data_IF_787176497069
#
_entry.id   IF_787176497069
#
_cell.length_a   1.000
_cell.length_b   1.000
_cell.length_c   1.000
_cell.angle_alpha   90.00
_cell.angle_beta   90.00
_cell.angle_gamma   90.00
#
_symmetry.space_group_name_H-M   'P 1'
#
loop_
_entity.id
_entity.type
_entity.pdbx_description
1 polymer ?
#
# COMPACT_ATOMS: atom_id res chain seq x y z
N UNK A 1 -6.77 -1.46 -8.20
CA UNK A 1 -7.43 -1.47 -6.06
C UNK A 1 -8.62 -1.36 -6.29
N UNK A 2 -9.61 -2.23 -5.42
CA UNK A 2 -10.78 -2.21 -5.31
C UNK A 2 -10.61 -2.18 -3.50
N UNK A 3 -11.42 -0.69 -3.63
CA UNK A 3 -12.01 -0.13 -1.97
C UNK A 3 -13.08 -0.02 -1.69
N UNK A 4 -13.70 -0.63 -0.71
CA UNK A 4 -14.68 -0.24 -0.40
C UNK A 4 -15.53 0.86 0.20
N UNK A 5 -17.28 1.41 -0.16
CA UNK A 5 -17.34 2.51 -0.91
C UNK A 5 -17.30 3.54 0.40
N UNK A 6 -16.87 3.22 1.67
CA UNK A 6 -17.31 3.24 3.08
C UNK A 6 -16.09 3.65 3.22
N UNK A 7 -15.00 3.63 3.06
CA UNK A 7 -13.39 3.22 3.60
C UNK A 7 -13.28 5.04 3.26
N UNK A 8 -12.55 5.35 4.06
CA UNK A 8 -12.48 6.89 4.12
C UNK A 8 -10.96 7.46 2.76
N UNK A 9 -10.16 5.93 2.26
CA UNK A 9 -9.24 5.91 1.58
C UNK A 9 -10.66 6.08 -0.01
N UNK A 10 -11.80 5.86 -0.37
CA UNK A 10 -12.26 5.99 -1.22
C UNK A 10 -12.39 7.44 -1.37
N UNK A 11 -12.96 8.00 -0.19
CA UNK A 11 -13.89 9.46 -0.43
C UNK A 11 -11.85 10.09 -0.82
N UNK A 12 -10.28 9.88 -0.55
CA UNK A 12 -9.31 10.73 -0.32
C UNK A 12 -9.02 10.32 -2.02
N UNK A 13 -9.32 9.13 -2.95
CA UNK A 13 -8.92 8.55 -3.67
C UNK A 13 -9.74 9.75 -5.07
N UNK A 14 -10.89 9.70 -4.41
CA UNK A 14 -11.83 10.58 -5.47
C UNK A 14 -11.50 11.85 -5.56
N UNK A 15 -10.80 12.49 -4.08
CA UNK A 15 -10.86 14.15 -3.95
C UNK A 15 -9.67 14.47 -4.94
N UNK A 16 -8.13 13.85 -4.63
CA UNK A 16 -7.32 13.77 -5.02
C UNK A 16 -6.60 13.88 -6.58
N UNK A 17 -7.93 11.96 -6.77
CA UNK A 17 -7.28 11.93 -8.41
C UNK A 17 -5.82 11.25 -8.00
N UNK A 18 -5.29 10.66 -6.98
CA UNK A 18 -3.89 10.07 -6.66
C UNK A 18 -3.83 8.92 -5.73
N UNK A 19 -3.20 8.29 -6.20
CA UNK A 19 -2.71 7.19 -4.70
C UNK A 19 -1.65 7.04 -4.79
N UNK A 20 -1.28 6.11 -3.47
CA UNK A 20 0.11 5.35 -3.53
C UNK A 20 -0.37 3.88 -2.80
N UNK A 21 0.44 2.92 -3.66
CA UNK A 21 0.54 1.51 -3.17
C UNK A 21 2.03 1.64 -2.53
N UNK A 22 1.97 1.18 -0.87
CA UNK A 22 2.86 1.28 -0.05
C UNK A 22 3.29 -0.57 -0.04
N UNK A 23 4.70 -0.91 -0.18
CA UNK A 23 4.76 -2.18 0.14
C UNK A 23 5.69 -2.39 1.31
N UNK A 24 4.88 -2.61 2.40
CA UNK A 24 5.41 -2.83 3.70
C UNK A 24 6.22 -4.37 3.55
N UNK A 25 7.48 -4.37 4.57
CA UNK A 25 7.92 -5.68 5.00
C UNK A 25 6.92 -6.08 6.14
N UNK A 26 7.54 -7.84 6.90
CA UNK A 26 6.74 -8.13 7.93
C UNK A 26 6.75 -7.39 9.33
N UNK A 27 8.55 -6.62 9.28
CA UNK A 27 8.72 -5.98 10.32
C UNK A 27 7.53 -4.42 10.84
N UNK A 28 6.88 -4.27 9.66
CA UNK A 28 5.52 -3.34 9.90
C UNK A 28 4.27 -4.22 10.17
N UNK A 29 4.54 -5.32 10.37
CA UNK A 29 3.09 -6.06 10.58
C UNK A 29 1.99 -5.22 11.36
N UNK A 30 2.38 -4.92 12.62
CA UNK A 30 1.59 -4.10 13.33
C UNK A 30 0.96 -3.05 13.10
N UNK A 31 1.50 -1.98 12.17
CA UNK A 31 1.36 -0.98 11.56
C UNK A 31 0.38 -0.98 10.28
N UNK A 32 0.14 -2.18 9.81
CA UNK A 32 -0.78 -2.90 8.65
C UNK A 32 -1.56 -3.25 9.51
N UNK A 33 -1.85 -3.69 10.28
CA UNK A 33 -3.04 -4.68 11.12
C UNK A 33 -3.77 -2.91 11.66
N UNK A 34 -3.19 -1.97 12.08
CA UNK A 34 -3.66 -0.44 12.45
C UNK A 34 -4.44 -0.32 11.54
N UNK A 35 -3.53 0.34 10.38
CA UNK A 35 -3.92 0.85 9.59
C UNK A 35 -4.82 0.20 8.97
N UNK A 36 -5.33 -0.76 8.64
CA UNK A 36 -6.24 -1.73 8.42
C UNK A 36 -7.63 -1.84 9.04
N UNK A 37 -7.65 -1.98 10.22
CA UNK A 37 -8.61 -2.11 11.26
C UNK A 37 -9.01 -0.38 12.12
N UNK A 38 -8.79 0.77 11.88
CA UNK A 38 -8.62 2.11 11.94
C UNK A 38 -8.95 3.06 10.81
N UNK A 39 -10.27 3.74 10.89
CA UNK A 39 -10.06 4.69 10.49
C UNK A 39 -9.78 6.23 10.11
N UNK A 40 -9.40 6.65 9.23
CA UNK A 40 -8.22 7.94 9.42
C UNK A 40 -9.50 9.10 9.45
N UNK A 41 -10.44 9.04 9.40
CA UNK A 41 -11.55 10.10 9.63
C UNK A 41 -11.86 10.27 11.39
N UNK A 42 -11.38 8.91 11.86
CA UNK A 42 -11.06 9.63 13.64
C UNK A 42 -10.05 9.11 13.95
N UNK A 43 -9.08 9.04 13.46
CA UNK A 43 -7.37 9.04 14.24
C UNK A 43 -6.51 9.88 12.71
N UNK A 44 -5.32 10.52 13.44
CA UNK A 44 -4.47 10.39 12.64
C UNK A 44 -3.11 9.02 12.82
N UNK A 45 -3.65 8.22 11.84
CA UNK A 45 -3.08 6.70 11.87
C UNK A 45 -1.54 7.01 11.74
N UNK A 46 -0.68 8.56 11.41
CA UNK A 46 0.51 8.50 10.95
C UNK A 46 1.04 8.90 12.22
N UNK A 47 0.47 9.47 13.23
CA UNK A 47 0.85 9.98 14.62
C UNK A 47 0.71 8.83 15.46
N UNK A 48 -0.33 7.92 15.63
CA UNK A 48 -0.12 6.53 16.08
C UNK A 48 0.32 5.60 16.03
N UNK A 49 0.56 5.48 14.37
CA UNK A 49 1.47 4.16 14.08
C UNK A 49 3.23 4.84 14.38
N UNK A 50 3.33 6.01 14.31
CA UNK A 50 4.39 6.68 14.13
C UNK A 50 5.25 6.41 12.75
N UNK A 51 4.48 5.70 11.68
CA UNK A 51 5.15 6.30 10.23
C UNK A 51 5.33 7.43 9.77
N UNK A 52 6.34 7.50 9.07
CA UNK A 52 6.78 8.36 8.84
C UNK A 52 6.01 8.82 7.42
N UNK A 53 5.41 9.86 7.08
CA UNK A 53 4.90 10.76 5.81
C UNK A 53 6.72 10.84 5.22
N UNK A 54 6.33 10.65 3.82
CA UNK A 54 7.64 11.00 3.14
C UNK A 54 6.86 11.38 1.64
N UNK A 55 7.76 12.75 1.38
CA UNK A 55 7.58 12.80 -0.53
C UNK A 55 7.38 12.05 -1.57
N UNK A 56 6.63 11.88 -1.82
CA UNK A 56 6.54 10.89 -3.27
C UNK A 56 6.75 11.82 -3.95
N UNK A 57 7.20 10.74 -5.36
CA UNK A 57 8.63 11.94 -6.88
C UNK A 57 7.78 13.09 -6.69
N UNK A 58 8.14 13.82 -7.81
CA UNK A 58 7.74 15.39 -8.06
C UNK A 58 6.17 15.35 -8.83
N UNK A 59 5.82 14.31 -8.94
CA UNK A 59 3.96 14.43 -9.90
C UNK A 59 3.21 14.52 -8.56
N UNK A 60 2.80 13.82 -7.50
CA UNK A 60 1.91 13.43 -6.55
C UNK A 60 2.53 14.14 -5.47
N UNK A 61 1.30 15.15 -4.57
CA UNK A 61 1.07 15.51 -3.44
C UNK A 61 0.67 14.64 -2.47
N UNK A 62 0.81 13.35 -2.44
CA UNK A 62 -0.02 12.04 -1.68
C UNK A 62 1.27 11.80 -1.18
N UNK A 63 1.32 11.13 0.36
CA UNK A 63 2.49 11.14 0.74
C UNK A 63 2.94 9.59 0.72
N UNK A 64 4.25 8.90 0.03
CA UNK A 64 4.43 7.88 0.68
C UNK A 64 4.71 7.64 1.63
N UNK A 65 5.10 6.14 2.22
CA UNK A 65 5.66 5.88 3.64
C UNK A 65 6.68 5.67 3.63
N UNK A 66 7.91 6.10 4.43
CA UNK A 66 8.92 6.17 4.04
C UNK A 66 9.98 4.68 4.86
N UNK A 67 8.83 3.97 5.79
CA UNK A 67 9.44 2.23 6.02
C UNK A 67 8.98 1.37 5.57
N UNK A 68 8.07 1.82 4.36
CA UNK A 68 7.71 0.30 3.17
C UNK A 68 8.97 0.48 2.17
N UNK A 69 8.98 -0.78 1.54
CA UNK A 69 10.44 -1.51 1.07
C UNK A 69 10.28 -1.36 -0.32
N UNK A 70 8.89 -0.39 -0.94
CA UNK A 70 9.03 -0.16 -1.94
C UNK A 70 7.87 0.89 -2.27
N UNK A 71 6.88 1.27 -3.08
CA UNK A 71 5.92 2.65 -3.60
C UNK A 71 5.42 2.45 -5.27
N UNK A 72 4.37 2.53 -5.33
CA UNK A 72 4.00 2.64 -6.51
C UNK A 72 3.02 3.96 -6.41
N UNK A 73 3.50 5.17 -7.69
CA UNK A 73 2.74 5.98 -7.02
C UNK A 73 1.91 6.24 -8.10
N UNK A 74 0.47 6.57 -8.13
CA UNK A 74 -0.33 6.34 -9.13
C UNK A 74 -1.48 7.13 -9.77
N UNK A 75 -1.40 7.71 -10.80
CA UNK A 75 -2.44 8.89 -11.14
C UNK A 75 -4.06 8.19 -11.34
N UNK A 76 -5.34 8.36 -11.00
CA UNK A 76 -6.19 8.00 -10.95
C UNK A 76 -6.82 7.98 -12.50
N UNK A 77 -7.43 6.70 -13.06
CA UNK A 77 -7.44 7.11 -14.74
C UNK A 77 -9.00 6.83 -14.43
N UNK A 78 -9.47 5.90 -13.88
CA UNK A 78 -11.04 5.49 -14.01
C UNK A 78 -11.63 4.99 -12.32
N UNK A 79 -12.55 4.70 -11.69
CA UNK A 79 -13.33 4.34 -10.74
C UNK A 79 -14.46 3.47 -10.80
N UNK A 80 -14.48 2.59 -11.22
CA UNK A 80 -15.74 2.16 -11.50
C UNK A 80 -16.43 1.11 -10.03
N UNK A 81 -17.76 1.63 -9.92
CA UNK A 81 -18.57 1.39 -8.75
C UNK A 81 -19.17 -0.28 -9.06
N UNK A 82 -18.51 -1.09 -8.16
CA UNK A 82 -19.03 -2.41 -8.29
C UNK A 82 -19.75 -2.86 -6.91
N UNK A 83 -20.66 -3.86 -6.75
CA UNK A 83 -21.18 -3.73 -5.60
C UNK A 83 -20.91 -2.63 -4.35
N UNK A 84 -20.35 -3.45 -3.48
CA UNK A 84 -19.76 -2.33 -2.44
C UNK A 84 -18.62 -2.31 -2.27
N UNK A 85 -17.79 -2.13 -3.62
CA UNK A 85 -16.24 -1.51 -3.23
C UNK A 85 -16.78 -0.79 -4.91
N UNK A 86 -15.13 0.49 -5.05
CA UNK A 86 -14.90 1.05 -6.11
C UNK A 86 -13.66 0.33 -6.88
N UNK A 87 -13.63 0.04 -7.75
CA UNK A 87 -12.11 -0.95 -8.67
C UNK A 87 -11.68 0.58 -9.11
N UNK A 88 -10.51 0.91 -8.08
CA UNK A 88 -10.03 2.12 -8.99
C UNK A 88 -9.00 1.42 -10.14
N UNK A 89 -8.58 2.24 -11.18
CA UNK A 89 -7.48 1.86 -12.05
C UNK A 89 -6.12 3.07 -12.24
N UNK A 90 -5.33 2.92 -12.20
CA UNK A 90 -4.55 3.81 -12.29
C UNK A 90 -3.42 3.87 -13.34
N UNK A 91 -2.49 4.98 -13.62
CA UNK A 91 -1.72 5.44 -14.49
C UNK A 91 -0.55 5.19 -13.52
N UNK A 92 0.06 3.89 -13.75
CA UNK A 92 1.63 4.18 -12.49
C UNK A 92 2.55 5.48 -13.65
N UNK A 93 3.00 6.63 -12.37
CA UNK A 93 3.62 7.22 -13.30
C UNK A 93 5.32 7.48 -12.25
N UNK A 94 5.67 6.67 -11.54
CA UNK A 94 6.78 6.42 -10.63
C UNK A 94 6.38 4.61 -10.06
N UNK A 95 7.65 4.35 -9.71
CA UNK A 95 7.55 3.07 -9.04
C UNK A 95 8.73 2.86 -8.41
N UNK A 96 9.56 2.49 -7.08
CA UNK A 96 10.54 1.90 -6.31
C UNK A 96 10.47 1.53 -5.67
N UNK A 97 11.87 0.38 -5.16
CA UNK A 97 11.65 -0.77 -4.39
C UNK A 97 12.82 -0.82 -3.55
N UNK A 98 13.64 -1.21 -2.68
CA UNK A 98 14.52 -1.33 -2.25
C UNK A 98 15.38 -2.22 -3.21
N UNK A 99 16.82 -1.32 -3.59
CA UNK A 99 17.85 -2.85 -4.57
C UNK A 99 17.86 -4.13 -4.16
N UNK A 100 18.59 -4.70 -2.89
CA UNK A 100 18.59 -5.52 -2.75
C UNK A 100 17.56 -6.25 -2.10
N UNK A 101 16.28 -5.77 -1.96
CA UNK A 101 14.92 -6.69 -1.90
C UNK A 101 14.27 -6.88 -3.44
N UNK A 102 14.73 -6.37 -4.37
CA UNK A 102 13.94 -6.03 -5.71
C UNK A 102 15.20 -6.35 -6.86
N UNK A 103 15.15 -7.50 -7.27
CA UNK A 103 16.34 -8.01 -8.52
C UNK A 103 15.72 -8.00 -9.64
N UNK A 104 15.98 -7.66 -10.81
CA UNK A 104 15.67 -8.86 -11.74
C UNK A 104 14.28 -8.55 -12.22
N UNK A 105 13.72 -7.47 -12.17
CA UNK A 105 11.83 -7.39 -11.92
C UNK A 105 10.87 -8.82 -11.04
N UNK A 106 11.84 -9.08 -9.70
CA UNK A 106 11.64 -9.90 -8.90
C UNK A 106 11.79 -10.13 -7.65
N UNK A 107 10.37 -9.87 -6.35
CA UNK A 107 10.77 -9.62 -4.86
C UNK A 107 12.33 -10.96 -4.43
N UNK A 108 13.04 -10.95 -3.96
CA UNK A 108 13.81 -11.79 -2.67
C UNK A 108 12.82 -11.61 -1.50
N UNK A 109 12.01 -12.95 -2.16
CA UNK A 109 11.07 -13.21 -1.10
C UNK A 109 11.57 -13.96 0.69
N UNK A 110 12.87 -14.86 0.59
CA UNK A 110 13.44 -14.80 1.55
C UNK A 110 14.06 -13.55 2.76
N UNK A 111 13.95 -12.53 1.97
CA UNK A 111 14.74 -11.40 2.36
C UNK A 111 13.54 -10.28 2.98
N UNK A 112 12.82 -9.98 1.60
CA UNK A 112 11.70 -8.75 1.45
C UNK A 112 10.27 -9.25 2.75
N UNK A 113 10.31 -10.53 3.03
CA UNK A 113 9.55 -10.68 4.28
C UNK A 113 8.15 -10.24 3.95
N UNK A 114 7.45 -10.36 2.62
CA UNK A 114 6.53 -9.69 1.91
C UNK A 114 5.10 -10.46 2.80
N UNK A 115 4.03 -9.79 3.02
CA UNK A 115 2.89 -10.14 4.23
C UNK A 115 1.79 -10.45 2.86
N UNK A 116 1.25 -11.65 3.32
CA UNK A 116 -0.09 -12.02 2.23
C UNK A 116 -1.02 -12.18 2.92
N UNK A 117 -2.29 -11.48 2.74
CA UNK A 117 -3.05 -11.34 4.00
C UNK A 117 -4.22 -12.96 3.45
N UNK A 118 -4.45 -14.03 4.74
CA UNK A 118 -5.11 -14.88 4.35
C UNK A 118 -6.53 -14.71 4.51
N UNK A 119 -7.19 -13.40 5.41
CA UNK A 119 -8.23 -13.27 5.83
C UNK A 119 -8.44 -13.06 7.06
N UNK A 120 -9.49 -12.73 7.58
CA UNK A 120 -10.15 -12.18 9.16
C UNK A 120 -8.02 -11.67 9.91
N UNK A 121 -7.65 -11.43 10.62
CA UNK A 121 -6.63 -11.13 11.27
C UNK A 121 -5.38 -12.48 11.35
N UNK A 122 -5.96 -13.23 10.20
CA UNK A 122 -4.65 -13.95 9.56
C UNK A 122 -3.68 -13.58 8.39
N UNK A 123 -2.44 -13.84 8.59
CA UNK A 123 -1.81 -13.18 7.88
C UNK A 123 -0.23 -14.32 7.98
N UNK A 124 0.38 -14.34 6.52
CA UNK A 124 1.44 -15.20 6.09
C UNK A 124 2.55 -13.94 5.38
N UNK A 125 3.75 -14.29 6.44
CA UNK A 125 5.08 -13.95 5.71
C UNK A 125 5.51 -14.90 4.56
N UNK A 126 6.00 -14.09 3.66
CA UNK A 126 6.58 -14.90 2.67
C UNK A 126 7.98 -15.72 3.02
N UNK A 127 7.65 -17.12 2.54
CA UNK A 127 8.82 -17.98 3.10
C UNK A 127 9.38 -19.03 1.31
N UNK A 128 9.97 -19.35 1.70
CA UNK A 128 10.64 -20.05 0.77
C UNK A 128 10.25 -20.85 -0.29
N UNK A 129 10.62 -20.57 -1.55
CA UNK A 129 9.64 -21.03 -2.45
C UNK A 129 10.47 -21.63 -3.66
N UNK A 130 10.42 -22.85 -4.34
CA UNK A 130 11.14 -23.16 -5.55
C UNK A 130 10.99 -22.23 -6.80
N UNK A 131 11.75 -21.46 -7.44
CA UNK A 131 11.85 -20.61 -8.98
C UNK A 131 11.80 -21.78 -9.57
N UNK A 132 10.10 -21.95 -10.38
CA UNK A 132 10.01 -23.36 -11.28
C UNK A 132 10.66 -22.43 -12.56
#
# INVERSE_FOLDING_TARGET
>A
MAVGKERFSAELIKGSGEFIVNIPDWDLMEQVLYCGTHSGRDVDKFKETKLTPEKAGKLLKTPKIKECIGSIECSVIDGIEIGDHILFSGEVLYAEAEEDLFKDGVWDIEKAGLIYHLGEKCFMKSSPFTKV
#
